data_IF_212640664349
#
_entry.id   IF_212640664349
#
_cell.length_a   1.000
_cell.length_b   1.000
_cell.length_c   1.000
_cell.angle_alpha   90.00
_cell.angle_beta   90.00
_cell.angle_gamma   90.00
#
_symmetry.space_group_name_H-M   'P 1'
#
loop_
_entity.id
_entity.type
_entity.pdbx_description
1 polymer ?
#
# COMPACT_ATOMS: atom_id res chain seq x y z
N UNK A 1 6.18 21.24 -11.62
CA UNK A 1 6.41 20.17 -12.22
C UNK A 1 6.54 19.34 -13.77
N UNK A 2 7.96 19.26 -14.39
CA UNK A 2 7.49 19.08 -15.77
C UNK A 2 7.44 17.74 -16.22
N UNK A 3 6.87 17.20 -17.50
CA UNK A 3 6.46 15.41 -17.94
C UNK A 3 7.78 15.06 -18.14
N UNK A 4 8.77 15.39 -18.37
CA UNK A 4 10.10 15.06 -17.99
C UNK A 4 10.62 14.48 -16.70
N UNK A 5 10.30 15.13 -15.89
CA UNK A 5 10.52 14.58 -14.22
C UNK A 5 9.52 13.69 -13.77
N UNK A 6 8.18 13.39 -14.50
CA UNK A 6 7.25 12.08 -14.31
C UNK A 6 8.05 10.90 -14.98
N UNK A 7 8.57 11.01 -16.17
CA UNK A 7 9.07 9.69 -17.09
C UNK A 7 10.34 9.57 -16.22
N UNK A 8 11.01 10.17 -15.33
CA UNK A 8 12.04 9.75 -14.82
C UNK A 8 11.88 9.12 -13.23
N UNK A 9 10.97 9.92 -12.39
CA UNK A 9 10.63 8.91 -11.41
C UNK A 9 9.95 7.54 -11.75
N UNK A 10 9.18 7.47 -12.58
CA UNK A 10 8.46 6.55 -12.69
C UNK A 10 8.99 5.11 -12.59
N UNK A 11 10.29 4.36 -13.07
CA UNK A 11 10.88 3.63 -12.66
C UNK A 11 11.11 3.21 -11.22
N UNK A 12 11.36 4.09 -10.21
CA UNK A 12 11.93 4.96 -9.06
C UNK A 12 10.39 4.46 -7.99
N UNK A 13 9.15 5.38 -8.53
CA UNK A 13 8.31 4.66 -8.05
C UNK A 13 7.32 3.33 -7.89
N UNK A 14 7.54 2.66 -9.96
CA UNK A 14 7.43 1.25 -9.55
C UNK A 14 8.11 0.38 -8.87
N UNK A 15 9.66 0.66 -8.62
CA UNK A 15 10.49 -0.30 -7.65
C UNK A 15 9.61 -0.20 -6.20
N UNK A 16 9.65 1.13 -5.46
CA UNK A 16 8.76 1.42 -4.61
C UNK A 16 7.78 1.20 -3.93
N UNK A 17 6.55 1.21 -5.09
CA UNK A 17 5.44 0.27 -4.74
C UNK A 17 5.61 -1.11 -4.91
N UNK A 18 6.35 -1.94 -5.17
CA UNK A 18 6.36 -3.10 -5.18
C UNK A 18 7.38 -3.73 -3.92
N UNK A 19 8.21 -2.93 -3.73
CA UNK A 19 8.66 -3.24 -2.20
C UNK A 19 7.48 -3.26 -0.95
N UNK A 20 6.61 -2.34 -1.37
CA UNK A 20 6.10 -1.58 -0.17
C UNK A 20 4.64 -2.61 -0.11
N UNK A 21 4.32 -3.27 -1.45
CA UNK A 21 3.20 -4.21 -1.67
C UNK A 21 4.10 -5.19 -1.16
N UNK A 22 5.15 -6.07 -1.06
CA UNK A 22 5.70 -7.37 -0.44
C UNK A 22 5.83 -7.31 0.74
N UNK A 23 6.32 -6.01 1.36
CA UNK A 23 6.13 -5.89 2.70
C UNK A 23 4.52 -5.59 3.32
N UNK A 24 3.98 -4.86 2.67
CA UNK A 24 2.41 -4.96 3.30
C UNK A 24 1.40 -6.32 3.49
N UNK A 25 1.84 -7.06 2.41
CA UNK A 25 1.47 -8.51 2.23
C UNK A 25 1.33 -9.44 3.46
N UNK A 26 2.86 -9.70 4.03
CA UNK A 26 2.53 -10.39 5.56
C UNK A 26 2.21 -9.79 6.64
N UNK A 27 2.27 -8.18 6.41
CA UNK A 27 1.92 -7.57 7.71
C UNK A 27 0.28 -7.41 7.51
N UNK A 28 -0.25 -7.11 6.50
CA UNK A 28 -2.07 -7.44 6.42
C UNK A 28 -2.29 -9.02 7.47
N UNK A 29 -1.56 -9.91 6.74
CA UNK A 29 -2.16 -11.86 7.41
C UNK A 29 -1.21 -12.30 8.29
N UNK A 30 -0.08 -11.25 8.86
CA UNK A 30 0.42 -11.30 10.31
C UNK A 30 -1.05 -10.47 11.18
N UNK A 31 -1.25 -9.87 10.87
CA UNK A 31 -2.35 -8.82 11.85
C UNK A 31 -3.75 -9.63 11.87
N UNK A 32 -4.33 -10.05 10.63
CA UNK A 32 -5.22 -10.99 10.88
C UNK A 32 -4.59 -12.16 11.57
N UNK A 33 -4.22 -12.77 11.56
CA UNK A 33 -3.79 -14.29 12.44
C UNK A 33 -3.53 -13.91 13.66
N UNK A 34 -2.88 -12.48 14.32
CA UNK A 34 -2.93 -12.15 15.53
C UNK A 34 -4.23 -11.59 16.04
N UNK A 35 -5.21 -11.43 15.52
CA UNK A 35 -6.25 -11.20 15.63
C UNK A 35 -7.60 -12.41 15.75
N UNK A 36 -6.56 -13.44 15.36
CA UNK A 36 -7.74 -15.11 15.39
C UNK A 36 -8.17 -14.74 14.07
N UNK A 37 -8.30 -14.02 13.07
CA UNK A 37 -9.51 -13.68 11.85
C UNK A 37 -8.47 -14.28 10.60
N UNK A 38 -9.60 -14.92 9.47
CA UNK A 38 -8.81 -15.65 8.55
C UNK A 38 -7.77 -14.45 7.65
N UNK A 39 -6.49 -15.05 6.99
CA UNK A 39 -5.98 -13.96 6.81
C UNK A 39 -6.56 -13.90 5.19
N UNK A 40 -7.45 -13.77 4.26
CA UNK A 40 -8.42 -13.24 3.73
C UNK A 40 -9.07 -12.18 4.23
N UNK A 41 -9.30 -11.73 4.98
CA UNK A 41 -10.16 -10.97 4.95
C UNK A 41 -9.29 -9.90 5.73
N UNK A 42 -7.50 -10.21 6.47
CA UNK A 42 -7.01 -9.24 6.60
C UNK A 42 -6.55 -8.60 5.35
N UNK A 43 -6.97 -8.86 4.25
CA UNK A 43 -6.49 -8.42 3.03
C UNK A 43 -7.28 -7.57 2.20
N UNK A 44 -8.50 -7.83 2.83
CA UNK A 44 -10.01 -7.20 1.88
C UNK A 44 -9.86 -5.76 3.00
N UNK A 45 -9.22 -5.98 4.58
CA UNK A 45 -9.53 -4.58 4.93
C UNK A 45 -7.92 -3.99 4.33
N UNK A 46 -7.00 -4.73 4.48
CA UNK A 46 -5.68 -3.59 3.55
C UNK A 46 -6.45 -3.13 2.25
N UNK A 47 -6.98 -3.67 1.11
CA UNK A 47 -7.56 -3.27 0.35
C UNK A 47 -8.72 -2.12 0.37
N UNK A 48 -9.46 -2.36 1.69
CA UNK A 48 -10.65 -1.30 1.56
C UNK A 48 -10.02 -0.05 2.24
N UNK A 49 -8.97 -0.03 3.40
CA UNK A 49 -8.24 0.81 3.91
C UNK A 49 -7.35 1.70 3.11
N UNK A 50 -7.10 0.75 2.16
CA UNK A 50 -5.62 1.39 1.56
C UNK A 50 -6.85 2.09 0.21
N UNK A 51 -7.43 1.79 -0.35
CA UNK A 51 -8.24 2.48 -1.53
C UNK A 51 -8.76 4.07 -0.61
N UNK A 52 -9.41 3.47 0.43
CA UNK A 52 -10.20 5.04 1.18
C UNK A 52 -9.23 5.89 1.51
N UNK A 53 -8.25 5.34 2.63
CA UNK A 53 -7.18 6.31 2.95
C UNK A 53 -6.28 7.04 1.92
N UNK A 54 -6.25 6.07 0.89
CA UNK A 54 -5.80 6.59 -0.12
C UNK A 54 -6.49 8.07 -1.00
N UNK A 55 -7.58 7.75 -1.33
CA UNK A 55 -8.39 8.76 -1.99
C UNK A 55 -8.25 10.02 -0.63
N UNK A 56 -8.40 9.91 0.44
CA UNK A 56 -8.21 11.24 1.39
C UNK A 56 -6.95 11.49 2.00
N UNK A 57 -5.85 10.73 1.67
CA UNK A 57 -4.82 11.04 1.70
C UNK A 57 -3.92 12.37 0.76
N UNK A 58 -3.43 13.15 1.57
CA UNK A 58 -3.38 14.27 0.76
C UNK A 58 -1.75 14.21 0.81
N UNK A 59 -1.12 13.17 1.09
CA UNK A 59 0.91 13.23 0.88
C UNK A 59 1.28 12.17 -0.08
N UNK A 60 2.30 12.72 -1.05
CA UNK A 60 2.70 11.80 -2.07
C UNK A 60 3.00 10.60 -1.79
N UNK A 61 3.74 10.54 -0.43
CA UNK A 61 4.41 9.78 -0.13
C UNK A 61 3.96 8.60 1.09
N UNK A 62 2.28 8.50 1.44
CA UNK A 62 1.69 8.05 2.00
C UNK A 62 1.57 6.81 1.62
N UNK A 63 1.89 5.83 2.79
CA UNK A 63 1.50 4.61 2.84
C UNK A 63 0.60 3.99 3.18
N UNK A 64 -0.64 3.73 2.81
CA UNK A 64 -2.00 3.21 3.62
C UNK A 64 -1.33 1.56 4.51
N UNK A 65 -1.53 1.42 5.67
CA UNK A 65 -1.08 0.34 6.04
C UNK A 65 -2.15 -1.03 6.43
N UNK A 66 -1.60 -2.07 6.43
CA UNK A 66 -3.41 -3.12 6.46
C UNK A 66 -4.31 -2.91 7.23
#
# INVERSE_FOLDING_TARGET
MGIKELKSALPRELLASVVVFLVALPLCMGIAIASGMPPAKGLITGIIGGLVVGWIAGSPLQVSGP
#
